data_IF_634856320576
#
_entry.id   IF_634856320576
#
_cell.length_a   1.000
_cell.length_b   1.000
_cell.length_c   1.000
_cell.angle_alpha   90.00
_cell.angle_beta   90.00
_cell.angle_gamma   90.00
#
_symmetry.space_group_name_H-M   'P 1'
#
loop_
_entity.id
_entity.type
_entity.pdbx_description
1 polymer ?
#
# COMPACT_ATOMS: atom_id res chain seq x y z
N UNK A 1 10.09 -28.24 2.82
CA UNK A 1 10.17 -27.38 2.24
C UNK A 1 9.21 -26.27 2.42
N UNK A 2 8.96 -25.38 3.01
CA UNK A 2 8.07 -24.40 3.83
C UNK A 2 8.53 -22.95 2.60
N UNK A 3 6.68 -22.20 2.46
CA UNK A 3 6.87 -21.22 1.40
C UNK A 3 7.08 -20.28 2.50
N UNK A 4 7.42 -18.87 2.20
CA UNK A 4 7.94 -17.86 3.18
C UNK A 4 6.45 -16.55 2.26
N UNK A 5 5.52 -16.42 2.65
CA UNK A 5 4.64 -15.23 2.30
C UNK A 5 4.71 -14.16 3.49
N UNK A 6 5.06 -12.75 2.81
CA UNK A 6 5.49 -11.72 3.69
C UNK A 6 4.29 -10.72 3.26
N UNK A 7 4.16 -9.67 3.89
CA UNK A 7 3.36 -8.68 3.48
C UNK A 7 2.73 -7.52 4.78
N UNK A 8 2.39 -6.49 4.18
CA UNK A 8 1.39 -5.73 5.28
C UNK A 8 2.14 -4.66 5.83
N UNK A 9 3.91 -4.43 5.52
CA UNK A 9 5.00 -3.27 5.26
C UNK A 9 5.94 -3.67 4.14
N UNK A 10 6.81 -2.19 4.69
CA UNK A 10 7.64 -2.39 3.22
C UNK A 10 8.44 -3.55 3.81
N UNK A 11 9.10 -4.22 2.68
CA UNK A 11 9.69 -5.62 2.45
C UNK A 11 11.81 -5.12 2.55
N UNK A 12 12.12 -4.94 4.18
CA UNK A 12 13.54 -4.82 4.41
C UNK A 12 14.27 -5.86 3.33
N UNK A 13 15.53 -5.43 2.82
CA UNK A 13 16.50 -5.88 2.04
C UNK A 13 17.29 -6.59 2.63
N UNK A 14 17.64 -6.35 3.76
CA UNK A 14 18.67 -7.45 4.53
C UNK A 14 17.43 -8.24 5.19
N UNK A 15 16.47 -8.40 5.61
CA UNK A 15 15.32 -9.78 5.91
C UNK A 15 15.38 -10.52 4.57
N UNK A 16 14.93 -9.66 3.49
CA UNK A 16 15.19 -10.45 2.22
C UNK A 16 16.45 -11.25 2.03
N UNK A 17 17.63 -10.74 1.52
CA UNK A 17 18.64 -11.60 1.47
C UNK A 17 18.63 -12.50 2.82
N UNK A 18 18.52 -12.62 4.25
CA UNK A 18 18.44 -13.16 5.20
C UNK A 18 17.12 -14.60 5.12
N UNK A 19 15.97 -14.26 4.48
CA UNK A 19 15.06 -15.60 3.86
C UNK A 19 15.50 -15.65 2.78
N UNK A 20 16.26 -15.39 2.14
CA UNK A 20 16.48 -16.25 0.77
C UNK A 20 18.00 -17.24 0.89
N UNK A 21 18.29 -17.13 1.95
CA UNK A 21 19.65 -18.02 2.39
C UNK A 21 18.69 -19.52 2.71
N UNK A 22 17.76 -19.06 3.55
CA UNK A 22 17.10 -20.23 4.42
C UNK A 22 15.87 -20.84 3.80
N UNK A 23 14.97 -19.95 2.82
CA UNK A 23 13.84 -20.90 2.37
C UNK A 23 14.35 -20.68 0.66
N UNK A 24 13.50 -21.11 0.11
CA UNK A 24 13.57 -21.26 -1.63
C UNK A 24 12.66 -20.65 -2.23
N UNK A 25 11.28 -20.65 -1.44
CA UNK A 25 10.54 -19.77 -1.70
C UNK A 25 9.83 -18.71 -0.90
N UNK A 26 10.59 -17.63 -1.09
CA UNK A 26 9.81 -16.37 -0.45
C UNK A 26 9.08 -15.14 -1.34
N UNK A 27 7.82 -14.83 -0.92
CA UNK A 27 7.25 -13.83 -1.74
C UNK A 27 7.00 -12.80 -0.56
N UNK A 28 6.75 -11.72 -1.41
CA UNK A 28 6.12 -10.30 -1.29
C UNK A 28 5.05 -10.11 -1.41
N UNK A 29 3.88 -10.13 -0.75
CA UNK A 29 2.62 -10.10 -0.45
C UNK A 29 2.35 -8.39 -0.30
N UNK A 30 1.66 -7.80 -1.49
CA UNK A 30 1.01 -6.66 -0.95
C UNK A 30 -0.75 -6.42 -1.58
N UNK A 31 -1.23 -5.52 -0.39
CA UNK A 31 -2.24 -5.02 -0.44
C UNK A 31 -3.23 -4.56 0.80
N UNK A 32 -4.41 -3.45 0.38
CA UNK A 32 -4.58 -3.00 1.49
C UNK A 32 -6.28 -4.00 2.25
N UNK A 33 -6.66 -3.92 2.80
CA UNK A 33 -7.97 -4.35 4.10
C UNK A 33 -9.10 -3.81 2.74
N UNK A 34 -9.29 -2.76 1.74
CA UNK A 34 -10.67 -2.59 1.67
C UNK A 34 -10.48 -3.75 -0.04
N UNK A 35 -9.23 -4.03 -0.21
CA UNK A 35 -8.93 -4.82 -1.35
C UNK A 35 -9.03 -6.20 -1.13
N UNK A 36 -9.46 -7.34 0.45
CA UNK A 36 -8.95 -8.17 0.38
C UNK A 36 -7.54 -9.03 0.66
N UNK A 37 -7.22 -8.00 1.81
CA UNK A 37 -5.74 -8.60 2.19
C UNK A 37 -4.58 -8.70 1.16
N UNK A 38 -4.55 -9.14 0.09
CA UNK A 38 -3.40 -9.54 -1.13
C UNK A 38 -4.39 -8.77 -2.33
N UNK A 39 -3.53 -8.66 -3.47
CA UNK A 39 -3.71 -7.56 -4.78
C UNK A 39 -2.69 -7.91 -5.66
N UNK A 40 -1.25 -7.99 -4.96
CA UNK A 40 -0.42 -8.58 -5.48
C UNK A 40 0.79 -9.30 -5.18
N UNK A 41 1.40 -9.60 -5.63
CA UNK A 41 2.45 -10.87 -4.90
C UNK A 41 3.46 -10.96 -6.30
N UNK A 42 4.93 -10.94 -5.58
CA UNK A 42 6.05 -10.97 -6.08
C UNK A 42 7.04 -12.34 -5.62
N UNK A 43 7.59 -12.91 -5.99
CA UNK A 43 8.94 -14.02 -5.61
C UNK A 43 10.23 -13.54 -5.77
N UNK A 44 10.28 -13.60 -4.82
CA UNK A 44 11.73 -12.72 -4.23
C UNK A 44 12.78 -13.36 -5.42
N UNK A 45 14.11 -12.56 -5.61
CA UNK A 45 15.36 -13.73 -5.92
C UNK A 45 16.37 -13.04 -5.80
N UNK A 46 17.35 -13.14 -4.79
CA UNK A 46 18.73 -13.18 -4.79
C UNK A 46 18.57 -11.96 -5.79
N UNK A 47 19.80 -11.06 -5.27
CA UNK A 47 19.89 -9.75 -6.29
C UNK A 47 19.24 -9.20 -7.16
N UNK A 48 17.79 -9.19 -7.07
CA UNK A 48 17.14 -8.28 -7.97
C UNK A 48 16.61 -7.42 -6.89
N UNK A 49 16.06 -6.48 -7.39
CA UNK A 49 14.94 -5.11 -7.39
C UNK A 49 13.70 -5.52 -6.50
N UNK A 50 13.37 -5.86 -5.13
CA UNK A 50 12.32 -6.03 -4.17
C UNK A 50 11.28 -5.12 -4.69
N UNK A 51 10.26 -5.76 -5.51
CA UNK A 51 8.95 -5.20 -5.82
C UNK A 51 7.43 -6.22 -5.17
N UNK A 52 6.79 -5.26 -5.21
CA UNK A 52 5.74 -6.33 -4.94
C UNK A 52 4.83 -7.03 -6.34
N UNK A 53 5.00 -7.20 -7.29
CA UNK A 53 4.79 -7.61 -8.17
C UNK A 53 3.82 -7.62 -9.22
N UNK A 54 3.24 -8.86 -9.56
CA UNK A 54 2.13 -8.21 -10.26
C UNK A 54 0.50 -8.71 -9.85
N UNK A 55 -0.29 -7.77 -10.05
CA UNK A 55 -1.92 -8.47 -9.97
C UNK A 55 -1.84 -10.09 -9.75
N UNK A 56 -2.83 -10.26 -8.76
CA UNK A 56 -3.60 -11.39 -8.57
C UNK A 56 -4.52 -11.81 -9.33
N UNK A 57 -4.90 -12.79 -9.72
CA UNK A 57 -6.48 -12.88 -10.54
C UNK A 57 -7.58 -12.30 -9.76
N UNK A 58 -8.51 -11.68 -11.12
CA UNK A 58 -9.22 -10.74 -10.84
C UNK A 58 -8.70 -10.06 -10.23
N UNK A 59 -7.73 -8.88 -10.43
CA UNK A 59 -7.06 -7.74 -9.74
C UNK A 59 -6.42 -7.00 -10.76
N UNK A 60 -7.06 -6.14 -10.89
CA UNK A 60 -6.55 -4.86 -12.02
C UNK A 60 -5.79 -3.67 -10.86
N UNK A 61 -4.67 -3.36 -10.89
CA UNK A 61 -3.37 -2.13 -10.49
C UNK A 61 -3.57 -0.71 -11.90
N UNK A 62 -4.12 0.16 -11.25
CA UNK A 62 -3.56 0.93 -12.22
C UNK A 62 -3.17 2.41 -10.86
N UNK A 63 -1.96 2.71 -12.20
CA UNK A 63 -1.31 4.00 -11.22
C UNK A 63 -1.79 5.64 -12.25
N UNK A 64 -2.04 6.48 -11.76
CA UNK A 64 -2.99 7.14 -11.57
C UNK A 64 -2.29 8.89 -11.48
N UNK A 65 -2.40 9.49 -11.91
CA UNK A 65 -2.00 11.02 -11.89
C UNK A 65 -2.70 11.76 -11.01
N UNK A 66 -3.08 13.16 -10.51
CA UNK A 66 -3.96 13.79 -9.79
C UNK A 66 -5.38 13.99 -11.13
N UNK A 67 -5.19 14.07 -11.83
CA UNK A 67 -6.27 13.89 -13.08
C UNK A 67 -7.16 12.50 -13.44
N UNK A 68 -6.85 11.70 -12.67
CA UNK A 68 -6.73 10.20 -12.94
C UNK A 68 -6.55 9.77 -14.17
N UNK A 69 -5.90 10.28 -14.68
CA UNK A 69 -5.00 9.74 -16.02
C UNK A 69 -3.91 8.13 -15.70
N UNK A 70 -3.85 7.40 -16.45
CA UNK A 70 -2.69 6.55 -16.17
C UNK A 70 -1.17 7.42 -16.93
N UNK A 71 -0.66 7.17 -15.67
CA UNK A 71 0.90 7.50 -16.09
C UNK A 71 1.75 6.33 -16.63
N UNK A 72 2.91 6.92 -17.61
CA UNK A 72 3.97 6.15 -18.62
C UNK A 72 4.49 4.84 -17.34
N UNK A 73 5.09 3.76 -18.04
CA UNK A 73 5.96 3.24 -17.25
C UNK A 73 7.22 3.90 -16.69
N UNK A 74 7.58 4.04 -15.17
CA UNK A 74 9.04 4.18 -14.45
C UNK A 74 7.92 5.76 -13.88
N UNK A 75 7.16 6.27 -14.09
CA UNK A 75 6.87 7.15 -13.84
C UNK A 75 5.68 7.26 -12.21
N UNK A 76 5.87 7.66 -11.62
CA UNK A 76 5.26 7.49 -10.43
C UNK A 76 3.50 8.10 -10.46
N UNK A 77 2.58 7.33 -9.46
CA UNK A 77 1.33 8.24 -9.31
C UNK A 77 1.11 7.05 -8.26
N UNK A 78 -0.53 7.95 -7.88
CA UNK A 78 -1.27 7.21 -6.92
C UNK A 78 -1.87 5.25 -7.46
N UNK A 79 -1.19 4.60 -6.40
CA UNK A 79 -1.88 3.12 -6.54
C UNK A 79 -3.71 3.06 -6.54
N UNK A 80 -4.11 2.65 -7.70
CA UNK A 80 -5.65 2.75 -7.41
C UNK A 80 -5.73 0.79 -7.88
N UNK A 81 -6.56 0.29 -6.92
CA UNK A 81 -6.74 -1.29 -7.53
C UNK A 81 -8.61 -1.57 -7.12
N UNK A 82 -8.77 -2.69 -8.56
CA UNK A 82 -9.93 -2.33 -8.62
C UNK A 82 -10.18 -4.22 -8.81
N UNK A 83 -11.16 -4.58 -9.41
CA UNK A 83 -11.15 -5.70 -9.38
C UNK A 83 -12.29 -6.45 -8.28
N UNK A 84 -12.75 -7.53 -8.20
CA UNK A 84 -13.57 -8.71 -7.42
C UNK A 84 -13.00 -8.47 -5.96
N UNK A 85 -11.67 -8.42 -5.20
CA UNK A 85 -11.26 -8.40 -3.98
C UNK A 85 -11.82 -6.56 -3.18
N UNK A 86 -12.20 -5.99 -4.47
CA UNK A 86 -12.21 -4.43 -3.92
C UNK A 86 -13.99 -4.49 -2.81
N UNK A 87 -13.75 -4.30 -1.56
CA UNK A 87 -15.02 -4.25 -0.88
C UNK A 87 -16.21 -3.12 -1.37
N UNK A 88 -17.21 -3.54 -0.73
CA UNK A 88 -18.53 -2.40 -1.02
C UNK A 88 -18.24 -0.81 -0.45
N UNK A 89 -17.48 -0.75 0.64
CA UNK A 89 -17.06 0.53 1.49
C UNK A 89 -16.82 0.47 2.60
N UNK A 90 -16.86 1.45 3.56
CA UNK A 90 -16.91 1.86 4.80
C UNK A 90 -18.15 1.80 5.19
N UNK A 91 -18.95 0.95 6.34
CA UNK A 91 -20.06 1.34 7.07
C UNK A 91 -20.02 2.47 7.77
N UNK A 92 -21.07 2.76 7.12
CA UNK A 92 -21.83 4.32 7.52
C UNK A 92 -21.07 5.69 7.56
N UNK A 93 -19.91 5.12 6.21
CA UNK A 93 -19.01 7.04 6.62
C UNK A 93 -19.04 6.98 4.44
N UNK A 94 -20.17 7.15 4.39
CA UNK A 94 -20.25 7.81 3.13
C UNK A 94 -19.09 8.94 2.46
N UNK A 95 -18.83 9.38 3.09
CA UNK A 95 -17.67 10.89 3.08
C UNK A 95 -16.61 9.69 2.48
N UNK A 96 -16.06 9.13 3.25
CA UNK A 96 -14.91 8.18 2.73
C UNK A 96 -15.28 7.66 1.94
N UNK A 97 -16.42 6.86 1.41
CA UNK A 97 -16.31 6.00 0.55
C UNK A 97 -16.74 6.81 -0.68
N UNK A 98 -16.97 7.78 -0.58
CA UNK A 98 -16.88 8.70 -1.99
C UNK A 98 -15.39 9.30 -1.94
N UNK A 99 -14.44 9.41 -1.25
CA UNK A 99 -13.28 9.70 -1.69
C UNK A 99 -12.23 8.17 -1.85
N UNK A 100 -12.32 7.33 -1.24
CA UNK A 100 -11.32 6.52 -1.02
C UNK A 100 -12.26 5.40 -2.61
N UNK A 101 -13.15 5.41 -2.68
CA UNK A 101 -13.73 4.02 -3.57
C UNK A 101 -14.07 4.80 -5.05
N UNK A 102 -13.61 4.93 -5.93
CA UNK A 102 -13.69 5.49 -7.08
C UNK A 102 -14.44 4.87 -8.26
N UNK A 103 -14.68 5.84 -9.60
CA UNK A 103 -15.05 4.58 -10.56
C UNK A 103 -14.01 5.28 -11.90
N UNK A 104 -13.45 4.29 -12.52
CA UNK A 104 -12.73 4.42 -13.39
C UNK A 104 -13.66 4.69 -14.85
N UNK A 105 -12.84 4.99 -15.78
CA UNK A 105 -13.57 5.80 -17.21
C UNK A 105 -13.67 4.39 -17.66
N UNK A 106 -13.80 2.86 -17.55
CA UNK A 106 -14.24 1.95 -17.58
C UNK A 106 -15.68 1.19 -17.27
N UNK A 107 -15.78 2.26 -16.13
CA UNK A 107 -16.90 1.78 -15.15
C UNK A 107 -16.81 1.13 -13.85
N UNK A 108 -15.17 0.66 -13.69
CA UNK A 108 -14.80 -0.26 -12.68
C UNK A 108 -14.98 0.23 -11.32
N UNK A 109 -15.08 -0.01 -10.38
CA UNK A 109 -15.27 0.41 -9.02
C UNK A 109 -13.16 0.23 -8.68
N UNK A 110 -12.57 1.03 -8.10
CA UNK A 110 -11.50 0.84 -8.01
C UNK A 110 -10.84 1.66 -6.40
N UNK A 111 -10.31 1.04 -5.83
CA UNK A 111 -9.89 1.53 -4.37
C UNK A 111 -8.82 2.15 -4.36
N UNK A 112 -9.05 3.46 -3.77
CA UNK A 112 -7.98 4.51 -3.63
C UNK A 112 -6.83 4.43 -2.85
N UNK A 113 -5.69 3.99 -3.04
CA UNK A 113 -4.84 3.26 -2.06
C UNK A 113 -4.28 4.10 -0.94
N UNK A 114 -3.69 5.56 -1.36
CA UNK A 114 -3.15 6.57 -0.95
C UNK A 114 -1.57 5.89 -0.86
N UNK A 115 -1.08 5.00 -1.51
CA UNK A 115 0.39 4.53 -1.69
C UNK A 115 0.45 5.03 -2.96
N UNK A 116 1.96 5.81 -2.78
CA UNK A 116 2.29 6.02 -4.29
C UNK A 116 3.22 5.11 -4.95
N UNK A 117 3.23 4.34 -6.53
CA UNK A 117 3.88 3.49 -6.95
C UNK A 117 3.89 3.71 -8.56
N UNK A 118 5.34 2.85 -8.95
CA UNK A 118 5.44 2.86 -10.13
C UNK A 118 5.33 1.92 -10.87
N UNK A 119 5.07 1.21 -12.25
CA UNK A 119 5.59 0.45 -12.79
C UNK A 119 6.79 0.34 -13.47
N UNK A 120 7.50 -1.14 -13.15
CA UNK A 120 8.74 -1.56 -14.13
C UNK A 120 8.55 -2.12 -15.12
N UNK A 121 9.85 -1.86 -16.21
CA UNK A 121 9.72 -2.83 -18.04
C UNK A 121 9.58 -3.85 -17.39
N UNK A 122 9.29 -4.69 -16.27
CA UNK A 122 9.26 -5.78 -16.73
C UNK A 122 7.38 -6.20 -16.41
N UNK A 123 6.87 -4.97 -15.73
CA UNK A 123 5.58 -5.10 -15.45
C UNK A 123 5.37 -5.29 -14.22
N UNK A 124 6.21 -5.28 -13.13
CA UNK A 124 5.99 -5.40 -11.70
C UNK A 124 6.13 -3.89 -10.89
N UNK A 125 5.51 -4.02 -9.98
CA UNK A 125 4.95 -3.08 -9.09
C UNK A 125 5.93 -2.60 -8.06
N UNK A 126 6.54 -1.47 -7.81
CA UNK A 126 6.91 -0.99 -7.23
C UNK A 126 6.36 0.15 -6.17
N UNK A 127 6.65 -0.08 -4.50
CA UNK A 127 5.51 1.28 -3.62
C UNK A 127 6.85 1.87 -3.36
N UNK A 128 6.28 3.08 -3.61
CA UNK A 128 7.51 3.86 -3.11
C UNK A 128 7.30 4.90 -1.92
N UNK A 129 6.10 4.67 -1.46
CA UNK A 129 5.63 5.05 0.28
C UNK A 129 3.84 5.63 0.18
N UNK A 130 3.95 7.05 0.56
CA UNK A 130 2.38 7.12 0.64
C UNK A 130 2.44 8.53 0.06
N UNK A 131 1.45 8.97 -0.03
CA UNK A 131 0.74 10.64 -0.32
C UNK A 131 0.01 10.59 0.42
N UNK A 132 -0.27 10.17 1.60
CA UNK A 132 -1.07 10.49 3.01
C UNK A 132 0.04 9.90 4.22
N UNK A 133 -0.70 10.86 5.31
CA UNK A 133 0.15 11.19 6.61
C UNK A 133 -0.02 9.47 7.50
N UNK A 134 -0.74 8.49 6.49
CA UNK A 134 -0.58 6.90 6.94
C UNK A 134 0.23 6.64 7.30
N UNK A 135 0.55 5.75 8.24
CA UNK A 135 2.00 4.79 8.54
C UNK A 135 1.56 3.57 8.89
N UNK A 136 2.47 2.51 8.48
CA UNK A 136 2.50 0.93 9.14
C UNK A 136 3.36 1.05 10.33
N UNK A 137 2.94 0.49 11.06
CA UNK A 137 3.93 0.27 12.29
C UNK A 137 3.55 -0.68 13.55
N UNK A 138 4.69 -1.97 12.95
CA UNK A 138 4.42 -3.00 13.49
C UNK A 138 3.10 -3.81 13.28
N UNK A 139 2.90 -3.73 12.00
CA UNK A 139 1.19 -4.28 11.55
C UNK A 139 0.28 -3.55 11.94
N UNK A 140 0.31 -2.54 12.23
CA UNK A 140 -0.83 -1.58 13.29
C UNK A 140 -0.74 -0.49 11.54
N UNK A 141 -2.07 -0.14 11.31
CA UNK A 141 -2.06 1.07 10.05
C UNK A 141 -2.95 1.77 11.44
N UNK A 142 -2.00 3.27 10.94
CA UNK A 142 -2.08 4.45 12.24
C UNK A 142 -2.39 5.53 11.31
N UNK A 143 -3.51 6.11 12.24
CA UNK A 143 -4.00 7.50 10.73
C UNK A 143 -3.26 8.79 11.75
N UNK A 144 -2.35 9.21 11.71
CA UNK A 144 -1.44 10.19 12.28
C UNK A 144 -2.67 11.65 12.94
N UNK A 145 -3.28 11.88 11.90
CA UNK A 145 -4.69 12.47 11.94
C UNK A 145 -5.90 12.34 13.12
N UNK A 146 -5.84 11.18 12.88
CA UNK A 146 -6.42 10.39 14.23
C UNK A 146 -6.32 10.78 15.70
N UNK A 147 -4.55 10.43 15.70
CA UNK A 147 -3.91 10.96 17.16
C UNK A 147 -3.77 12.27 17.34
N UNK A 148 -3.64 13.67 16.14
CA UNK A 148 -3.57 15.05 16.29
C UNK A 148 -5.22 15.26 17.02
N UNK A 149 -6.23 14.46 16.57
CA UNK A 149 -7.81 14.83 16.66
C UNK A 149 -8.23 14.66 18.48
N UNK A 150 -7.66 13.30 18.43
CA UNK A 150 -7.75 12.92 19.91
C UNK A 150 -7.20 14.05 21.01
N UNK A 151 -5.20 14.32 20.84
CA UNK A 151 -4.87 15.28 21.54
C UNK A 151 -5.66 16.61 21.81
N UNK A 152 -6.29 16.89 20.39
CA UNK A 152 -7.08 18.33 20.39
C UNK A 152 -8.18 18.15 21.28
N UNK A 153 -8.79 17.12 21.23
CA UNK A 153 -10.29 17.08 22.20
C UNK A 153 -10.23 17.18 23.73
N UNK A 154 -8.46 17.15 24.10
CA UNK A 154 -7.91 17.66 25.46
C UNK A 154 -8.44 19.05 25.71
N UNK A 155 -9.32 19.90 26.50
CA UNK A 155 -9.20 20.88 26.40
C UNK A 155 -8.14 22.23 26.81
N UNK A 156 -7.26 21.47 27.38
CA UNK A 156 -5.33 22.50 27.43
C UNK A 156 -4.81 22.54 25.78
N UNK A 157 -5.00 22.09 25.03
CA UNK A 157 -4.66 21.13 24.03
C UNK A 157 -4.89 22.32 22.80
N UNK A 158 -4.18 23.81 22.39
CA UNK A 158 -5.07 24.28 21.25
C UNK A 158 -4.28 23.41 19.77
N UNK A 159 -3.21 22.97 19.65
CA UNK A 159 -3.10 22.32 18.05
C UNK A 159 -2.21 21.44 18.56
N UNK A 160 -2.20 20.19 18.29
CA UNK A 160 -0.90 18.81 17.68
C UNK A 160 -0.77 18.73 16.59
N UNK A 161 0.45 18.62 16.41
CA UNK A 161 1.08 17.97 15.57
C UNK A 161 1.86 16.40 15.52
N UNK A 162 1.91 15.54 15.15
CA UNK A 162 2.55 14.27 15.33
C UNK A 162 3.49 13.86 13.94
N UNK A 163 4.43 12.97 14.42
CA UNK A 163 5.39 13.17 13.44
C UNK A 163 5.67 11.47 13.78
N UNK A 164 6.59 10.76 12.41
CA UNK A 164 7.46 9.48 13.19
C UNK A 164 8.85 9.88 13.46
N UNK A 165 9.41 9.67 14.13
CA UNK A 165 10.74 9.38 14.47
C UNK A 165 11.64 8.35 14.28
N UNK A 166 12.43 8.47 13.95
CA UNK A 166 13.47 6.93 13.79
C UNK A 166 14.30 6.91 14.33
N UNK A 167 14.78 6.37 15.45
CA UNK A 167 15.86 6.49 16.33
C UNK A 167 16.89 5.83 15.55
N UNK A 168 18.24 6.17 15.22
CA UNK A 168 19.04 6.07 14.89
C UNK A 168 20.33 4.58 15.38
N UNK A 169 18.76 3.91 16.69
CA UNK A 169 19.73 2.88 17.31
C UNK A 169 18.91 1.43 17.18
N UNK A 170 18.13 1.81 15.81
CA UNK A 170 17.07 0.32 15.68
C UNK A 170 17.51 -0.01 14.22
#
# INVERSE_FOLDING_TARGET
NLRVLCGGESFPKDLAEQLLVGFRDVWNMYGPTETTIWSTCAKLVKGKQITVGKPLLETSIFILDENMQPVPIGVSGEVFISGRGVSTGYFLRPDLNKTKFKFLKNNSKAFATGDLGRWTSDGELIILGRSDRQIKMRGYRIELGEIEYQLRMYFAVKEAVVFTYRNAQQ
#
